data_IF_224737206612
#
_entry.id   IF_224737206612
#
_cell.length_a   1.000
_cell.length_b   1.000
_cell.length_c   1.000
_cell.angle_alpha   90.00
_cell.angle_beta   90.00
_cell.angle_gamma   90.00
#
_symmetry.space_group_name_H-M   'P 1'
#
loop_
_entity.id
_entity.type
_entity.pdbx_description
1 polymer ?
#
# COMPACT_ATOMS: atom_id res chain seq x y z
N UNK A 1 -10.43 6.52 -20.57
CA UNK A 1 -9.29 7.52 -21.55
C UNK A 1 -8.51 7.24 -22.27
N UNK A 2 -7.86 7.86 -23.18
CA UNK A 2 -6.30 7.15 -23.82
C UNK A 2 -5.37 7.17 -23.17
N UNK A 3 -4.89 6.18 -22.77
CA UNK A 3 -3.36 6.02 -22.20
C UNK A 3 -2.31 7.04 -22.55
N UNK A 4 -2.41 7.97 -23.22
CA UNK A 4 -1.32 8.95 -23.88
C UNK A 4 -2.30 10.47 -23.77
N UNK A 5 -2.99 10.98 -22.88
CA UNK A 5 -3.89 12.06 -22.62
C UNK A 5 -3.43 12.56 -21.18
N UNK A 6 -2.45 12.03 -20.43
CA UNK A 6 -2.29 11.88 -19.13
C UNK A 6 -0.63 13.16 -19.02
N UNK A 7 -0.08 13.18 -20.16
CA UNK A 7 1.12 13.94 -20.37
C UNK A 7 1.18 14.63 -21.64
N UNK A 8 1.54 15.86 -21.54
CA UNK A 8 1.83 16.94 -22.07
C UNK A 8 2.97 16.24 -23.19
N UNK A 9 2.65 16.75 -24.41
CA UNK A 9 3.51 16.28 -25.48
C UNK A 9 5.14 17.21 -25.50
N UNK A 10 5.19 17.90 -25.12
CA UNK A 10 6.85 18.30 -24.20
C UNK A 10 7.28 17.57 -22.92
N UNK A 11 5.90 17.49 -21.83
CA UNK A 11 6.38 16.24 -20.78
C UNK A 11 6.90 14.91 -21.59
N UNK A 12 6.29 14.71 -22.85
CA UNK A 12 6.72 12.98 -23.08
C UNK A 12 8.08 12.94 -24.14
N UNK A 13 8.13 14.35 -25.02
CA UNK A 13 9.46 14.16 -25.16
C UNK A 13 10.78 14.64 -24.53
N UNK A 14 10.64 15.29 -22.83
CA UNK A 14 11.51 15.09 -22.04
C UNK A 14 11.50 13.89 -21.51
N UNK A 15 10.92 13.35 -20.89
CA UNK A 15 10.71 11.42 -20.84
C UNK A 15 11.31 10.83 -21.50
N UNK A 16 10.96 10.71 -23.11
CA UNK A 16 11.75 10.15 -23.74
C UNK A 16 13.54 10.05 -24.04
N UNK A 17 13.61 11.39 -23.87
CA UNK A 17 15.17 12.01 -24.19
C UNK A 17 15.75 11.65 -22.68
N UNK A 18 15.26 11.43 -21.61
CA UNK A 18 15.52 11.13 -20.20
C UNK A 18 15.60 9.55 -20.21
N UNK A 19 14.72 8.85 -20.76
CA UNK A 19 15.19 7.14 -21.13
C UNK A 19 16.10 6.69 -21.96
N UNK A 20 16.35 7.05 -23.30
CA UNK A 20 17.52 7.11 -24.22
C UNK A 20 18.33 7.23 -23.44
N UNK A 21 18.70 8.74 -22.88
CA UNK A 21 20.01 9.01 -22.06
C UNK A 21 20.58 8.15 -20.80
N UNK A 22 19.18 7.21 -19.92
CA UNK A 22 19.42 6.35 -19.17
C UNK A 22 20.37 5.00 -19.61
N UNK A 23 19.65 4.62 -21.21
CA UNK A 23 19.98 3.25 -21.56
C UNK A 23 20.98 3.13 -22.00
N UNK A 24 21.80 4.08 -22.50
CA UNK A 24 22.86 4.49 -23.25
C UNK A 24 23.76 3.82 -21.69
N UNK A 25 24.05 4.22 -20.70
CA UNK A 25 24.68 3.27 -19.39
C UNK A 25 23.76 2.15 -18.42
N UNK A 26 23.61 1.40 -19.18
CA UNK A 26 22.43 0.61 -18.73
C UNK A 26 22.44 -0.69 -19.98
N UNK A 27 21.93 -2.00 -19.28
CA UNK A 27 22.23 -3.10 -20.14
C UNK A 27 21.13 -3.52 -20.78
N UNK A 28 19.88 -2.90 -20.12
CA UNK A 28 18.07 -3.38 -20.28
C UNK A 28 17.75 -1.69 -21.07
N UNK A 29 16.10 -2.46 -21.26
CA UNK A 29 15.23 -1.71 -21.83
C UNK A 29 14.56 -1.14 -20.64
N UNK A 30 14.45 0.50 -20.95
CA UNK A 30 13.51 1.32 -20.02
C UNK A 30 12.22 1.19 -20.26
N UNK A 31 10.96 0.70 -19.66
CA UNK A 31 9.74 0.76 -20.43
C UNK A 31 9.30 1.80 -19.30
N UNK A 32 8.28 2.81 -20.14
CA UNK A 32 7.56 4.26 -19.29
C UNK A 32 6.63 3.28 -19.30
N UNK A 33 5.63 3.48 -17.85
CA UNK A 33 4.26 3.04 -17.79
C UNK A 33 3.89 4.02 -17.03
N UNK A 34 2.44 4.81 -17.85
CA UNK A 34 1.71 5.60 -16.85
C UNK A 34 0.36 4.94 -16.89
N UNK A 35 0.30 4.96 -15.40
CA UNK A 35 -1.60 4.60 -14.86
C UNK A 35 -1.95 5.50 -14.22
N UNK A 36 -3.51 5.53 -14.34
CA UNK A 36 -4.14 6.47 -13.55
C UNK A 36 -3.92 6.10 -12.57
N UNK A 37 -4.14 5.25 -11.34
CA UNK A 37 -3.63 4.61 -10.31
C UNK A 37 -2.08 3.56 -9.96
N UNK A 38 -1.25 4.31 -9.21
CA UNK A 38 -0.83 2.68 -8.65
C UNK A 38 -1.71 2.18 -7.12
N UNK A 39 -1.90 0.76 -7.35
CA UNK A 39 -2.72 0.16 -6.27
C UNK A 39 -1.61 0.03 -5.18
N UNK A 40 -1.73 0.88 -4.47
CA UNK A 40 -1.33 1.36 -3.34
C UNK A 40 -0.73 0.01 -2.57
N UNK A 41 0.66 -0.37 -1.62
CA UNK A 41 0.76 -1.50 -0.79
C UNK A 41 -0.43 -2.41 -0.35
N UNK A 42 -1.37 -2.97 -0.97
CA UNK A 42 -2.20 -3.97 -0.37
C UNK A 42 -1.92 -4.62 0.65
N UNK A 43 -0.45 -5.26 0.45
CA UNK A 43 0.10 -6.32 1.26
C UNK A 43 0.59 -5.93 2.40
N UNK A 44 1.04 -4.80 2.75
CA UNK A 44 1.06 -3.59 3.91
C UNK A 44 -0.13 -3.33 4.71
N UNK A 45 -1.16 -3.13 3.67
CA UNK A 45 -2.46 -3.05 4.60
C UNK A 45 -3.31 -4.23 4.83
N UNK A 46 -3.13 -5.15 4.46
CA UNK A 46 -3.56 -6.05 5.09
C UNK A 46 -2.77 -6.98 6.72
N UNK A 47 -1.52 -6.68 6.88
CA UNK A 47 -0.53 -6.97 7.48
C UNK A 47 -1.02 -6.12 8.60
N UNK A 48 -1.25 -4.92 8.38
CA UNK A 48 -1.52 -3.62 9.80
C UNK A 48 -3.25 -4.00 10.36
N UNK A 49 -3.90 -4.56 9.38
CA UNK A 49 -5.33 -4.88 9.47
C UNK A 49 -5.24 -6.27 10.56
N UNK A 50 -4.12 -7.45 10.20
CA UNK A 50 -4.57 -8.73 10.87
C UNK A 50 -3.70 -8.04 12.35
N UNK A 51 -2.53 -7.54 12.32
CA UNK A 51 -1.55 -7.62 13.38
C UNK A 51 -2.85 -6.61 14.39
N UNK A 52 -3.73 -5.24 13.41
CA UNK A 52 -4.38 -4.60 15.03
C UNK A 52 -5.49 -6.10 15.34
N UNK A 53 -6.04 -6.61 14.62
CA UNK A 53 -7.21 -7.76 15.02
C UNK A 53 -6.94 -8.21 16.15
N UNK A 54 -5.54 -8.78 16.23
CA UNK A 54 -5.17 -9.65 16.49
C UNK A 54 -4.55 -9.07 17.97
N UNK A 55 -4.18 -7.86 17.99
CA UNK A 55 -4.01 -7.34 19.38
C UNK A 55 -4.89 -7.17 20.25
N UNK A 56 -6.31 -6.31 19.21
CA UNK A 56 -7.29 -6.14 20.05
C UNK A 56 -8.26 -7.44 20.45
N UNK A 57 -7.89 -8.71 19.55
CA UNK A 57 -8.53 -9.81 19.83
C UNK A 57 -8.34 -10.42 21.18
N UNK A 58 -6.89 -10.47 21.16
CA UNK A 58 -6.05 -10.76 22.82
C UNK A 58 -6.81 -9.73 23.97
N UNK A 59 -6.23 -8.52 23.75
CA UNK A 59 -6.69 -7.22 25.02
C UNK A 59 -8.25 -7.75 25.40
N UNK A 60 -8.94 -8.01 24.42
CA UNK A 60 -10.36 -8.63 24.85
C UNK A 60 -10.86 -9.90 25.38
N UNK A 61 -10.06 -10.92 24.92
CA UNK A 61 -9.75 -12.11 25.47
C UNK A 61 -9.79 -12.33 26.85
N UNK A 62 -8.58 -11.54 27.52
CA UNK A 62 -8.26 -11.03 28.18
C UNK A 62 -8.68 -10.13 29.73
N UNK A 63 -9.41 -9.28 28.95
CA UNK A 63 -10.37 -7.95 30.01
C UNK A 63 -11.54 -8.56 30.10
N UNK A 64 -12.37 -9.49 29.23
CA UNK A 64 -14.20 -9.17 29.10
C UNK A 64 -13.71 -11.19 29.09
N UNK A 65 -13.64 -11.86 30.03
CA UNK A 65 -14.42 -12.93 30.22
C UNK A 65 -15.27 -13.30 29.73
N UNK A 66 -15.51 -14.66 29.35
CA UNK A 66 -17.42 -15.22 28.95
C UNK A 66 -17.78 -14.53 27.90
N UNK A 67 -16.97 -14.02 26.97
CA UNK A 67 -16.98 -13.43 25.63
C UNK A 67 -18.16 -14.75 24.92
N UNK A 68 -19.35 -14.11 24.34
CA UNK A 68 -19.91 -14.53 23.36
C UNK A 68 -19.27 -14.81 22.08
N UNK A 69 -18.75 -16.08 21.13
CA UNK A 69 -17.95 -16.22 20.02
C UNK A 69 -18.72 -14.97 18.99
N UNK A 70 -19.57 -14.79 18.69
CA UNK A 70 -20.65 -13.93 17.85
C UNK A 70 -19.82 -12.85 17.71
N UNK A 71 -20.30 -12.12 19.53
CA UNK A 71 -19.76 -10.90 19.71
C UNK A 71 -17.92 -10.68 19.11
N UNK A 72 -17.33 -12.10 19.61
CA UNK A 72 -15.66 -11.81 18.86
C UNK A 72 -15.37 -11.74 17.78
N UNK A 73 -16.42 -12.38 16.75
CA UNK A 73 -16.14 -12.16 15.23
C UNK A 73 -16.56 -11.21 14.90
N UNK A 74 -17.49 -10.23 15.35
CA UNK A 74 -17.80 -8.74 14.84
C UNK A 74 -17.01 -7.92 15.67
N UNK A 75 -16.28 -7.62 16.85
CA UNK A 75 -15.00 -7.22 17.32
C UNK A 75 -14.04 -7.54 15.74
N UNK A 76 -13.72 -8.42 15.42
CA UNK A 76 -12.65 -8.65 14.45
C UNK A 76 -12.85 -8.26 13.46
N UNK A 77 -13.62 -8.46 12.94
CA UNK A 77 -14.52 -7.95 11.47
C UNK A 77 -14.20 -6.26 11.82
N UNK A 78 -14.41 -5.66 12.79
CA UNK A 78 -14.69 -4.28 12.57
C UNK A 78 -13.29 -3.72 13.08
N UNK A 79 -12.31 -4.52 13.48
CA UNK A 79 -11.18 -4.00 14.01
C UNK A 79 -9.97 -4.38 12.64
N UNK A 80 -10.44 -5.25 11.86
CA UNK A 80 -10.19 -5.87 10.08
C UNK A 80 -10.12 -4.89 9.68
N UNK A 81 -11.33 -3.60 9.28
CA UNK A 81 -11.69 -2.61 8.41
C UNK A 81 -10.95 -1.62 9.21
N UNK A 82 -11.06 -1.23 10.87
CA UNK A 82 -10.10 -0.43 11.10
C UNK A 82 -8.87 -0.33 10.77
N UNK A 83 -8.26 -1.43 11.05
CA UNK A 83 -6.51 -1.37 10.61
C UNK A 83 -6.60 -1.45 9.07
N UNK A 84 -7.09 -1.54 8.14
CA UNK A 84 -6.83 -1.35 7.12
C UNK A 84 -7.11 -0.14 6.72
N UNK A 85 -7.69 0.66 7.02
CA UNK A 85 -8.26 2.23 7.08
C UNK A 85 -7.18 3.17 7.32
N UNK A 86 -6.47 2.79 8.60
CA UNK A 86 -5.27 3.51 9.83
C UNK A 86 -4.27 3.65 8.79
N UNK A 87 -3.70 2.58 7.61
CA UNK A 87 -2.89 2.42 6.43
C UNK A 87 -2.77 3.44 5.41
N UNK A 88 -3.91 4.71 5.48
CA UNK A 88 -4.18 6.05 4.99
C UNK A 88 -3.80 6.66 5.35
N UNK A 89 -3.07 6.44 6.44
CA UNK A 89 -1.97 7.75 6.99
C UNK A 89 -0.13 7.25 6.95
N UNK A 90 0.50 7.50 6.16
CA UNK A 90 1.39 7.11 5.25
C UNK A 90 2.34 7.18 6.65
N UNK A 91 2.10 7.59 8.00
CA UNK A 91 3.24 7.31 8.30
C UNK A 91 3.07 5.63 9.68
N UNK A 92 1.60 5.45 9.07
CA UNK A 92 1.62 3.82 9.82
C UNK A 92 1.43 2.81 8.64
N UNK A 93 1.31 3.48 7.07
CA UNK A 93 1.86 2.59 6.34
C UNK A 93 3.33 2.10 6.11
N UNK A 94 4.05 3.73 6.08
CA UNK A 94 5.63 3.37 6.55
C UNK A 94 6.16 2.07 7.32
N UNK A 95 5.65 1.80 8.51
CA UNK A 95 5.55 0.88 9.31
C UNK A 95 5.81 -0.38 8.75
N UNK A 96 4.77 -0.74 7.90
CA UNK A 96 4.37 -2.30 7.07
C UNK A 96 5.07 -2.03 5.55
N UNK A 97 5.94 -1.06 5.47
CA UNK A 97 6.55 -1.16 4.36
C UNK A 97 7.82 -1.85 4.08
N UNK A 98 8.47 -2.94 3.57
CA UNK A 98 9.31 -3.67 3.24
C UNK A 98 10.82 -2.28 2.96
N UNK A 99 11.80 -2.18 3.87
CA UNK A 99 12.96 -1.39 3.80
C UNK A 99 13.47 -0.83 2.22
N UNK A 100 13.28 -2.50 1.30
CA UNK A 100 13.29 -2.19 -0.26
C UNK A 100 12.50 -1.23 -1.22
N UNK A 101 11.43 -0.84 -0.50
CA UNK A 101 10.62 0.08 -1.28
C UNK A 101 9.91 1.47 -0.53
N UNK A 102 11.24 2.08 -0.04
CA UNK A 102 11.51 3.22 1.11
C UNK A 102 12.71 3.76 0.30
N UNK A 103 12.43 4.67 -0.68
CA UNK A 103 13.48 5.34 -0.77
C UNK A 103 14.09 6.00 0.22
N UNK A 104 15.54 6.46 0.43
CA UNK A 104 16.22 6.66 1.88
C UNK A 104 16.75 8.03 0.96
#
# INVERSE_FOLDING_TARGET
MKPGACIDPADRLRVEQAVIAAEVNTSGEIVVMVTDACDGYRGARWRAALLQTLVVSCAWVAFVPGTEPALLLLLQALSLMIGRELCRIDAVLRLFLSESLMER
#
